data_IF_857077511570
#
_entry.id   IF_857077511570
#
_cell.length_a   1.000
_cell.length_b   1.000
_cell.length_c   1.000
_cell.angle_alpha   90.00
_cell.angle_beta   90.00
_cell.angle_gamma   90.00
#
_symmetry.space_group_name_H-M   'P 1'
#
loop_
_entity.id
_entity.type
_entity.pdbx_description
1 polymer ?
#
# COMPACT_ATOMS: atom_id res chain seq x y z
N UNK A 1 4.18 -10.23 -7.79
CA UNK A 1 4.32 -8.59 -8.62
C UNK A 1 3.67 -7.66 -7.43
N UNK A 2 4.43 -7.06 -6.96
CA UNK A 2 4.17 -5.64 -5.56
C UNK A 2 4.04 -4.73 -6.32
N UNK A 3 3.19 -3.83 -6.49
CA UNK A 3 2.78 -2.47 -7.28
C UNK A 3 2.96 -1.40 -5.90
N UNK A 4 3.35 -0.48 -6.37
CA UNK A 4 3.12 1.02 -5.24
C UNK A 4 1.94 1.62 -4.72
N UNK A 5 1.51 2.01 -4.28
CA UNK A 5 0.50 3.49 -4.24
C UNK A 5 0.77 4.29 -2.75
N UNK A 6 0.67 5.29 -3.76
CA UNK A 6 1.40 6.60 -2.57
C UNK A 6 -0.34 7.29 -2.16
N UNK A 7 0.05 7.71 -0.50
CA UNK A 7 -1.11 8.02 0.04
C UNK A 7 -0.98 9.15 0.37
N UNK A 8 -2.13 10.26 0.46
CA UNK A 8 -1.78 11.77 0.38
C UNK A 8 -2.71 11.79 1.44
N UNK A 9 -3.59 11.64 2.18
CA UNK A 9 -4.86 12.57 2.73
C UNK A 9 -4.88 11.26 4.01
N UNK A 10 -3.63 11.75 4.84
CA UNK A 10 -3.74 11.13 6.33
C UNK A 10 -3.11 12.57 6.80
N UNK A 11 -3.89 13.45 7.48
CA UNK A 11 -4.18 14.76 8.28
C UNK A 11 -2.63 15.05 9.20
N UNK A 12 -2.12 15.81 8.67
CA UNK A 12 -1.22 16.43 9.85
C UNK A 12 0.82 16.15 9.83
N UNK A 13 0.87 15.58 8.39
CA UNK A 13 2.37 16.48 8.06
C UNK A 13 2.32 16.12 6.50
N UNK A 14 3.22 17.54 6.51
CA UNK A 14 3.49 18.08 5.18
C UNK A 14 3.87 17.09 4.18
N UNK A 15 3.30 17.01 3.18
CA UNK A 15 2.92 16.74 1.71
C UNK A 15 3.92 15.76 1.16
N UNK A 16 4.65 14.60 1.75
CA UNK A 16 5.35 13.66 1.87
C UNK A 16 4.77 11.87 2.01
N UNK A 17 4.68 12.10 0.53
CA UNK A 17 3.71 10.87 -0.44
C UNK A 17 4.19 9.51 0.53
N UNK A 18 3.49 8.78 1.37
CA UNK A 18 4.13 7.28 1.56
C UNK A 18 3.96 6.36 0.60
N UNK A 19 4.51 5.77 0.23
CA UNK A 19 5.04 4.58 -0.68
C UNK A 19 4.36 3.45 0.24
N UNK A 20 3.65 2.83 -0.30
CA UNK A 20 3.43 1.41 0.12
C UNK A 20 3.43 0.56 -1.04
N UNK A 21 3.40 -0.99 -0.83
CA UNK A 21 3.61 -2.32 -1.19
C UNK A 21 2.68 -2.93 -1.43
N UNK A 22 1.77 -3.14 -2.77
CA UNK A 22 0.44 -4.12 -2.86
C UNK A 22 1.07 -5.42 -2.45
N UNK A 23 0.53 -6.06 -1.63
CA UNK A 23 0.96 -7.53 -1.03
C UNK A 23 -0.44 -8.43 -1.55
N UNK A 24 -1.67 -7.60 -1.85
CA UNK A 24 -2.60 -8.65 -2.90
C UNK A 24 -2.28 -9.03 -3.99
N UNK A 25 -2.38 -10.38 -4.20
CA UNK A 25 -2.67 -10.26 -5.88
C UNK A 25 -3.18 -9.44 -6.98
N UNK A 26 -2.62 -9.65 -8.11
CA UNK A 26 -3.51 -8.72 -9.35
C UNK A 26 -4.67 -9.45 -9.72
N UNK A 27 -5.35 -10.60 -9.17
CA UNK A 27 -6.41 -11.52 -9.38
C UNK A 27 -7.43 -10.73 -8.75
N UNK A 28 -7.01 -10.00 -7.01
CA UNK A 28 -7.98 -10.08 -6.37
C UNK A 28 -8.45 -8.47 -6.32
N UNK A 29 -7.46 -7.39 -7.10
CA UNK A 29 -7.92 -6.01 -7.39
C UNK A 29 -9.03 -6.62 -8.90
N UNK A 30 -8.56 -7.31 -9.74
CA UNK A 30 -9.57 -6.83 -10.57
C UNK A 30 -10.74 -8.12 -10.40
N UNK A 31 -11.25 -8.45 -9.53
CA UNK A 31 -12.39 -9.18 -9.70
C UNK A 31 -13.12 -8.80 -8.39
N UNK A 32 -12.68 -7.55 -7.57
CA UNK A 32 -13.33 -6.75 -6.54
C UNK A 32 -12.70 -5.21 -6.36
N UNK A 33 -11.74 -4.85 -7.36
CA UNK A 33 -11.55 -3.36 -6.96
C UNK A 33 -10.83 -3.42 -5.64
N UNK A 34 -10.14 -4.19 -5.22
CA UNK A 34 -9.79 -4.35 -3.53
C UNK A 34 -7.89 -4.62 -3.62
N UNK A 35 -7.62 -3.35 -2.91
CA UNK A 35 -5.70 -3.38 -2.47
C UNK A 35 -5.93 -4.06 -1.11
N UNK A 36 -4.90 -4.95 -0.57
CA UNK A 36 -4.60 -4.97 0.53
C UNK A 36 -2.76 -4.45 0.52
N UNK A 37 -2.64 -4.31 1.82
CA UNK A 37 -1.13 -3.96 2.38
C UNK A 37 -0.90 -3.92 3.43
N UNK A 38 0.62 -4.94 3.48
CA UNK A 38 1.33 -5.11 4.71
C UNK A 38 1.61 -4.20 5.74
N UNK A 39 1.27 -3.39 6.75
CA UNK A 39 1.94 -2.42 7.73
C UNK A 39 2.36 -2.65 8.88
N UNK A 40 3.63 -2.20 9.35
CA UNK A 40 3.99 -2.56 10.41
C UNK A 40 3.98 -1.25 11.56
N UNK A 41 3.52 -1.51 12.69
CA UNK A 41 3.16 -0.26 13.26
C UNK A 41 4.35 0.34 13.76
N UNK A 42 4.78 1.69 13.46
CA UNK A 42 6.01 2.04 14.45
C UNK A 42 5.59 3.26 14.88
N UNK A 43 6.23 3.63 16.19
CA UNK A 43 5.80 4.77 16.90
C UNK A 43 6.07 6.08 16.60
N UNK A 44 5.61 7.34 16.29
CA UNK A 44 5.97 8.59 15.52
C UNK A 44 5.27 8.52 14.16
N UNK A 45 5.25 7.44 13.47
CA UNK A 45 5.00 7.62 11.69
C UNK A 45 3.40 7.52 11.70
N UNK A 46 3.48 7.48 10.37
CA UNK A 46 2.36 7.50 9.21
C UNK A 46 1.58 6.00 9.48
N UNK A 47 2.82 5.09 9.60
CA UNK A 47 2.48 3.51 9.76
C UNK A 47 1.43 3.31 10.91
N UNK A 48 1.63 3.91 12.37
CA UNK A 48 0.96 3.87 13.52
C UNK A 48 -0.81 4.37 12.86
N UNK A 49 -1.17 5.35 12.32
CA UNK A 49 -2.22 5.78 12.14
C UNK A 49 -2.94 5.36 10.64
N UNK A 50 -1.87 4.42 10.22
CA UNK A 50 -2.46 3.35 8.97
C UNK A 50 -2.96 1.89 10.12
N UNK A 51 -2.15 1.65 11.14
CA UNK A 51 -2.94 0.37 11.62
C UNK A 51 -4.33 0.60 12.87
N UNK A 52 -4.46 1.72 12.64
CA UNK A 52 -5.57 2.13 13.34
C UNK A 52 -6.92 2.36 12.39
N UNK A 53 -6.76 2.28 11.50
CA UNK A 53 -7.78 2.85 10.23
C UNK A 53 -8.95 1.62 10.41
N UNK A 54 -10.26 2.47 10.63
CA UNK A 54 -11.25 1.58 10.64
C UNK A 54 -12.14 1.25 9.28
N UNK A 55 -13.04 0.43 8.97
CA UNK A 55 -13.93 0.23 7.89
C UNK A 55 -14.68 0.98 7.19
N UNK A 56 -14.46 2.28 7.95
CA UNK A 56 -15.45 3.52 7.08
C UNK A 56 -14.23 5.37 7.06
N UNK A 57 -13.32 4.51 7.50
CA UNK A 57 -12.28 5.83 7.07
C UNK A 57 -12.00 5.75 5.69
N UNK A 58 -11.80 6.62 5.06
CA UNK A 58 -11.87 6.70 3.63
C UNK A 58 -10.01 7.69 3.52
N UNK A 59 -9.25 6.67 2.55
CA UNK A 59 -8.46 7.07 1.88
C UNK A 59 -7.67 7.26 0.67
N UNK A 60 -6.90 8.36 0.62
CA UNK A 60 -6.91 8.42 -0.87
C UNK A 60 -5.86 7.59 -1.43
N UNK A 61 -5.45 6.88 -2.34
CA UNK A 61 -4.84 6.10 -2.91
C UNK A 61 -4.35 6.50 -4.60
N UNK A 62 -3.26 6.84 -4.78
CA UNK A 62 -2.63 7.23 -5.97
C UNK A 62 -3.00 6.47 -7.39
N UNK A 63 -2.60 6.47 -8.36
CA UNK A 63 -2.15 5.08 -9.18
C UNK A 63 -1.25 4.33 -9.07
N UNK A 64 -1.43 3.01 -8.60
CA UNK A 64 -0.50 2.11 -9.18
C UNK A 64 0.87 2.70 -10.02
N UNK A 65 1.86 2.46 -8.87
CA UNK A 65 3.64 2.96 -10.08
C UNK A 65 4.31 1.93 -9.95
N UNK A 66 4.79 1.43 -10.83
CA UNK A 66 6.36 0.72 -10.92
C UNK A 66 5.93 -0.41 -11.72
N UNK A 67 6.44 -1.18 -12.10
CA UNK A 67 6.56 -2.26 -13.12
C UNK A 67 6.80 -3.36 -12.43
N UNK A 68 6.56 -3.49 -11.20
CA UNK A 68 6.65 -4.94 -10.48
C UNK A 68 7.94 -5.35 -10.15
N UNK A 69 8.32 -6.16 -9.23
CA UNK A 69 9.51 -6.89 -9.63
C UNK A 69 9.47 -8.53 -10.52
N UNK A 70 10.30 -8.66 -10.79
CA UNK A 70 10.63 -9.80 -11.78
C UNK A 70 10.36 -11.14 -11.01
N UNK A 71 9.34 -11.25 -10.30
CA UNK A 71 9.48 -13.03 -9.85
C UNK A 71 9.91 -14.02 -10.11
N UNK A 72 10.01 -14.40 -11.76
CA UNK A 72 10.15 -14.95 -12.37
C UNK A 72 12.16 -15.71 -12.17
N UNK A 73 12.75 -14.21 -11.78
CA UNK A 73 14.11 -14.04 -11.36
C UNK A 73 14.89 -14.88 -10.14
N UNK A 74 13.18 -15.41 -9.42
CA UNK A 74 14.43 -15.58 -7.92
C UNK A 74 14.35 -17.32 -7.86
N UNK A 75 15.81 -17.34 -7.38
CA UNK A 75 16.05 -18.88 -7.39
C UNK A 75 14.97 -19.84 -6.69
N UNK A 76 14.71 -20.96 -7.34
CA UNK A 76 14.05 -21.95 -6.02
C UNK A 76 15.32 -22.33 -5.18
N UNK A 77 14.64 -22.61 -3.70
CA UNK A 77 15.76 -23.10 -2.81
C UNK A 77 16.82 -24.25 -3.65
#
# INVERSE_FOLDING_TARGET
MMVMASLSNLIMMVSIPLFLAIASPPSLSAAKGVLEFLVKSVPGSIAKLLCKLQKVDVVELSSAMGKGFEIDLIPLP
#
